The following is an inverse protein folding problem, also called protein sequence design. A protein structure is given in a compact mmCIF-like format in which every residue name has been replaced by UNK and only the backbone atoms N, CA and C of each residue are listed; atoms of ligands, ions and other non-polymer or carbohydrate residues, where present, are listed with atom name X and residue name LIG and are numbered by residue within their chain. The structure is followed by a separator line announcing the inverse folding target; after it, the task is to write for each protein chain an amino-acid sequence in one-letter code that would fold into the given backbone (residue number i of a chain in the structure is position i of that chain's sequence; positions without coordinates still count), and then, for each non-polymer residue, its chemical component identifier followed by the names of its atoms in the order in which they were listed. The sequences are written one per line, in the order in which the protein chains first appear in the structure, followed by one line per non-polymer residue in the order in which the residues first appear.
data_IF_510386387958
#
_entry.id   IF_510386387958
#
_cell.length_a   1.000
_cell.length_b   1.000
_cell.length_c   1.000
_cell.angle_alpha   90.00
_cell.angle_beta   90.00
_cell.angle_gamma   90.00
#
_symmetry.space_group_name_H-M   'P 1'
#
loop_
_entity.id
_entity.type
_entity.pdbx_description
1 polymer ?
#
# COMPACT_ATOMS: atom_id res chain seq x y z
N UNK A 1 30.47 45.76 47.37
CA UNK A 1 30.29 45.06 46.00
C UNK A 1 30.03 43.61 46.56
N UNK A 2 28.87 42.91 46.79
CA UNK A 2 28.30 41.75 47.45
C UNK A 2 27.87 40.83 45.89
N UNK A 3 28.66 39.99 45.74
CA UNK A 3 28.67 39.03 44.56
C UNK A 3 27.69 38.32 45.19
N UNK A 4 26.29 37.99 44.73
CA UNK A 4 25.71 36.63 45.76
C UNK A 4 26.04 35.66 44.48
N UNK A 5 26.49 34.56 45.09
CA UNK A 5 26.86 33.43 44.81
C UNK A 5 25.06 32.31 44.60
N UNK A 6 24.34 32.34 43.24
CA UNK A 6 23.21 31.30 43.47
C UNK A 6 23.60 30.16 43.31
N UNK A 7 23.97 29.54 44.95
CA UNK A 7 23.63 28.23 44.68
C UNK A 7 22.48 27.42 44.46
N UNK A 8 22.35 27.00 42.96
CA UNK A 8 20.93 25.94 42.98
C UNK A 8 21.09 24.64 43.64
N UNK A 9 19.89 24.12 44.40
CA UNK A 9 19.83 23.33 45.37
C UNK A 9 20.45 21.97 44.78
N UNK A 10 21.23 21.24 45.16
CA UNK A 10 21.51 19.98 44.38
C UNK A 10 20.52 18.87 44.27
N UNK A 11 19.25 18.90 44.84
CA UNK A 11 18.02 18.30 44.63
C UNK A 11 17.33 18.83 43.43
N UNK A 12 17.14 20.03 43.18
CA UNK A 12 16.10 20.73 41.73
C UNK A 12 17.38 20.03 41.24
N UNK A 13 18.18 20.26 40.87
CA UNK A 13 19.71 19.83 39.46
C UNK A 13 19.23 18.38 39.49
N UNK A 14 19.20 17.80 40.64
CA UNK A 14 18.86 16.02 40.33
C UNK A 14 17.58 16.00 39.48
N UNK A 15 16.42 16.24 40.15
CA UNK A 15 15.25 16.49 39.71
C UNK A 15 15.07 16.70 38.12
N UNK A 16 15.99 17.97 37.60
CA UNK A 16 15.86 18.33 36.19
C UNK A 16 16.57 17.30 35.64
N UNK A 17 17.63 16.63 36.09
CA UNK A 17 18.19 16.00 35.12
C UNK A 17 17.64 14.31 35.12
N UNK A 18 16.74 14.10 36.13
CA UNK A 18 15.32 12.88 36.17
C UNK A 18 14.35 13.11 35.27
N UNK A 19 14.03 14.56 34.95
CA UNK A 19 12.93 14.52 33.92
C UNK A 19 13.58 14.82 31.99
N UNK A 20 14.73 15.16 32.37
CA UNK A 20 15.41 15.18 31.13
C UNK A 20 15.23 13.77 30.61
N UNK A 21 15.75 12.90 31.58
CA UNK A 21 15.72 11.46 31.24
C UNK A 21 14.66 10.75 30.78
N UNK A 22 13.33 11.35 31.10
CA UNK A 22 12.15 10.93 31.00
C UNK A 22 11.43 11.08 29.80
N UNK A 23 12.05 12.20 29.16
CA UNK A 23 11.65 12.66 27.94
C UNK A 23 12.41 12.12 26.62
N UNK A 24 13.80 11.68 27.22
CA UNK A 24 14.19 11.17 25.96
C UNK A 24 14.17 9.79 25.65
N UNK A 25 13.01 9.04 25.98
CA UNK A 25 12.72 8.12 25.35
C UNK A 25 11.16 8.05 24.64
N UNK A 26 11.05 9.24 23.86
CA UNK A 26 10.07 8.92 22.56
C UNK A 26 10.77 8.34 21.85
N UNK A 27 11.06 7.07 21.85
CA UNK A 27 11.16 6.20 19.65
C UNK A 27 9.94 6.62 19.57
N UNK A 28 10.06 7.73 18.26
CA UNK A 28 9.34 7.92 17.68
C UNK A 28 9.10 6.60 16.50
N UNK A 29 8.10 6.41 16.56
CA UNK A 29 8.28 4.82 15.55
C UNK A 29 8.25 5.41 14.23
N UNK A 30 9.94 5.42 13.71
CA UNK A 30 10.07 5.46 12.29
C UNK A 30 9.01 5.27 11.53
N UNK A 31 7.75 5.76 11.06
CA UNK A 31 6.78 4.98 10.50
C UNK A 31 6.81 5.92 8.52
N UNK A 32 6.85 5.92 7.72
CA UNK A 32 7.57 6.86 6.36
C UNK A 32 6.19 5.46 5.56
N UNK A 33 5.68 6.18 4.72
CA UNK A 33 5.20 6.18 3.75
C UNK A 33 5.17 6.92 2.06
N UNK A 34 5.54 5.75 1.06
CA UNK A 34 5.67 6.46 -0.10
C UNK A 34 4.55 5.83 -0.85
N UNK A 35 4.33 6.99 -1.84
CA UNK A 35 2.89 6.52 -2.61
C UNK A 35 1.88 7.85 -2.10
N UNK A 36 0.45 7.88 -3.06
CA UNK A 36 -0.74 8.82 -2.69
C UNK A 36 -1.64 7.65 -1.98
N UNK A 37 -2.26 8.24 -1.49
CA UNK A 37 -3.46 7.45 -0.62
C UNK A 37 -4.83 7.58 -1.51
N UNK A 38 -4.14 7.59 -3.06
CA UNK A 38 -5.91 7.45 -3.67
C UNK A 38 -6.02 5.84 -3.89
N UNK A 39 -7.23 5.78 -4.80
CA UNK A 39 -8.10 4.46 -5.09
C UNK A 39 -6.88 4.35 -6.18
N UNK A 40 -6.72 2.50 -5.95
CA UNK A 40 -5.62 1.74 -7.01
C UNK A 40 -4.61 2.60 -7.36
N UNK A 41 -4.15 3.09 -5.75
CA UNK A 41 -2.40 3.23 -5.56
C UNK A 41 -1.78 1.95 -4.96
N UNK A 42 -0.53 1.92 -4.66
CA UNK A 42 0.17 1.55 -4.36
C UNK A 42 0.96 1.94 -3.16
N UNK A 43 1.08 1.26 -2.11
CA UNK A 43 1.64 2.02 -0.62
C UNK A 43 2.56 1.07 -0.39
N UNK A 44 3.96 1.53 -0.40
CA UNK A 44 4.99 1.26 0.13
C UNK A 44 5.30 1.71 1.69
N UNK A 45 5.13 0.54 2.59
CA UNK A 45 5.61 1.51 4.33
C UNK A 45 6.79 0.78 4.62
N UNK A 46 7.55 2.01 5.41
CA UNK A 46 8.17 1.25 6.62
C UNK A 46 8.47 1.72 7.98
N UNK A 47 8.52 0.78 8.77
CA UNK A 47 8.34 0.86 10.12
C UNK A 47 9.53 0.47 11.05
N UNK A 48 9.38 0.21 12.02
CA UNK A 48 10.70 -0.45 12.95
C UNK A 48 10.96 -1.94 12.81
N UNK A 49 11.91 -2.55 12.66
CA UNK A 49 12.14 -3.86 12.39
C UNK A 49 11.59 -4.70 13.42
N UNK A 50 10.79 -5.43 12.89
CA UNK A 50 10.20 -6.63 13.92
C UNK A 50 8.54 -5.93 14.52
N UNK A 51 8.11 -4.66 13.96
CA UNK A 51 6.19 -5.00 14.00
C UNK A 51 6.32 -5.61 13.44
N UNK A 52 4.49 -5.91 13.75
CA UNK A 52 3.35 -6.29 13.08
C UNK A 52 2.71 -5.50 12.35
N UNK A 53 2.36 -5.26 11.27
CA UNK A 53 1.38 -4.36 10.82
C UNK A 53 -0.07 -4.74 10.30
N UNK A 54 -1.00 -4.15 10.73
CA UNK A 54 -2.06 -4.78 9.64
C UNK A 54 -2.96 -3.26 9.19
N UNK A 55 -3.15 -4.06 8.27
CA UNK A 55 -4.54 -2.58 7.29
C UNK A 55 -5.70 -3.66 7.28
N UNK A 56 -6.63 -2.36 7.93
CA UNK A 56 -8.13 -2.74 8.32
C UNK A 56 -8.58 -4.56 9.01
N UNK A 57 -7.35 -4.10 9.55
CA UNK A 57 -7.72 -5.99 10.75
C UNK A 57 -6.73 -6.59 10.18
N UNK A 58 -6.47 -6.53 9.06
CA UNK A 58 -5.47 -7.79 8.12
C UNK A 58 -4.44 -7.84 8.42
N UNK A 59 -3.87 -8.88 8.75
CA UNK A 59 -2.24 -8.70 8.50
C UNK A 59 -1.15 -8.35 7.69
N UNK A 60 -0.53 -7.92 7.39
CA UNK A 60 0.28 -8.22 6.18
C UNK A 60 2.14 -7.87 6.67
N UNK A 61 2.61 -9.00 5.62
CA UNK A 61 4.11 -9.22 5.95
C UNK A 61 4.93 -7.90 5.73
N UNK A 62 5.42 -8.12 6.88
CA UNK A 62 6.79 -7.11 7.36
C UNK A 62 8.30 -7.61 7.27
N UNK A 63 9.15 -7.21 6.18
CA UNK A 63 10.30 -7.54 5.90
C UNK A 63 11.16 -7.66 7.19
N UNK A 64 12.43 -8.07 7.46
CA UNK A 64 13.49 -8.11 8.52
C UNK A 64 13.76 -6.58 8.63
N UNK A 65 13.99 -5.81 7.49
CA UNK A 65 14.24 -4.35 7.54
C UNK A 65 12.96 -3.14 7.39
N UNK A 66 11.92 -4.20 8.06
CA UNK A 66 10.65 -3.09 8.63
C UNK A 66 10.00 -2.82 7.16
N UNK A 67 10.40 -3.04 5.97
CA UNK A 67 9.13 -2.86 4.64
C UNK A 67 7.92 -3.36 4.71
N UNK A 68 7.03 -2.77 4.40
CA UNK A 68 5.68 -3.86 4.19
C UNK A 68 4.87 -2.85 2.76
N UNK A 69 4.10 -3.31 2.05
CA UNK A 69 3.75 -2.43 1.09
C UNK A 69 2.37 -3.24 0.93
N UNK A 70 1.01 -2.44 0.26
CA UNK A 70 -0.22 -3.11 0.49
C UNK A 70 -1.02 -1.83 -0.69
N UNK A 71 -2.30 -2.49 -1.54
CA UNK A 71 -2.80 -1.65 -2.35
C UNK A 71 -4.05 -1.25 -2.07
N UNK A 72 -4.18 -0.39 -2.36
CA UNK A 72 -5.38 0.34 -2.44
C UNK A 72 -6.98 0.39 -3.67
N UNK A 73 -7.85 -0.51 -3.15
CA UNK A 73 -8.36 -0.70 -4.03
C UNK A 73 -9.12 -0.13 -4.74
N UNK A 74 -9.63 -0.20 -6.27
CA UNK A 74 -10.04 0.40 -7.37
C UNK A 74 -10.40 1.60 -6.96
N UNK A 75 -11.90 1.25 -6.60
CA UNK A 75 -13.09 1.30 -5.75
C UNK A 75 -13.58 1.53 -4.23
N UNK A 76 -12.53 1.69 -3.47
CA UNK A 76 -12.19 1.87 -2.40
C UNK A 76 -12.95 3.25 -1.76
N UNK A 77 -13.90 3.25 -1.01
CA UNK A 77 -14.76 4.25 -0.41
C UNK A 77 -14.54 4.75 0.90
N UNK A 78 -13.97 3.68 1.33
CA UNK A 78 -13.57 4.56 3.09
C UNK A 78 -12.25 4.58 3.57
N UNK A 79 -12.22 5.57 4.50
CA UNK A 79 -10.46 5.37 4.74
C UNK A 79 -9.83 4.35 5.65
N UNK A 80 -8.47 3.73 5.29
CA UNK A 80 -7.83 3.22 5.90
C UNK A 80 -7.22 3.05 7.15
N UNK A 81 -7.73 2.41 7.37
CA UNK A 81 -6.83 2.14 9.13
C UNK A 81 -5.67 1.22 8.73
N UNK A 82 -4.89 1.76 9.79
CA UNK A 82 -3.66 0.84 9.44
C UNK A 82 -3.27 1.04 11.14
N UNK A 83 -2.58 -0.20 11.59
CA UNK A 83 -2.38 -0.66 12.84
C UNK A 83 -0.98 -1.08 12.95
N UNK A 84 0.08 -0.67 14.14
CA UNK A 84 1.51 -1.57 14.27
C UNK A 84 1.78 -1.46 16.06
N UNK A 85 2.12 -2.29 15.64
CA UNK A 85 2.08 -2.84 17.01
C UNK A 85 3.76 -3.60 17.21
N UNK A 86 4.54 -2.90 18.26
CA UNK A 86 5.83 -2.91 18.47
C UNK A 86 6.26 -3.20 19.86
N UNK A 87 6.55 -3.93 20.90
CA UNK A 87 7.03 -4.11 22.23
C UNK A 87 5.62 -3.89 22.81
N UNK A 88 4.74 -4.41 22.48
CA UNK A 88 2.89 -4.32 23.02
C UNK A 88 2.61 -3.04 22.91
N UNK A 89 3.23 -2.23 22.54
CA UNK A 89 2.64 -0.64 22.03
C UNK A 89 1.75 -1.04 20.67
N UNK A 90 0.55 -0.41 20.90
CA UNK A 90 -0.25 -0.09 19.60
C UNK A 90 -0.23 0.87 18.97
N UNK A 91 0.75 1.43 17.72
CA UNK A 91 0.15 2.83 17.35
C UNK A 91 -1.14 2.64 16.03
N UNK A 92 -2.25 3.47 15.90
CA UNK A 92 -3.43 3.24 15.35
C UNK A 92 -3.41 4.65 14.17
N UNK A 93 -3.21 4.75 12.84
CA UNK A 93 -3.23 5.50 12.31
C UNK A 93 -4.23 5.67 11.11
N UNK A 94 -5.19 6.55 11.10
CA UNK A 94 -6.03 7.14 9.42
C UNK A 94 -5.63 7.76 8.70
N UNK A 95 -5.57 7.01 7.33
CA UNK A 95 -5.43 7.75 6.23
C UNK A 95 -6.73 7.81 5.42
N UNK A 96 -6.75 9.24 4.94
CA UNK A 96 -7.64 9.35 4.06
C UNK A 96 -7.91 8.96 2.72
N UNK A 97 -8.65 8.37 1.79
CA UNK A 97 -8.33 7.85 0.64
C UNK A 97 -9.35 9.13 -0.46
N UNK A 98 -8.49 9.36 -1.43
CA UNK A 98 -8.83 10.09 -2.35
C UNK A 98 -9.17 9.49 -3.50
N UNK A 99 -10.34 10.31 -4.50
CA UNK A 99 -11.01 9.53 -5.31
C UNK A 99 -10.23 9.74 -6.40
N UNK A 100 -9.93 8.60 -7.63
CA UNK A 100 -9.51 8.95 -8.92
C UNK A 100 -10.61 8.56 -9.73
N UNK A 101 -10.20 9.72 -11.10
CA UNK A 101 -11.08 9.32 -11.95
C UNK A 101 -10.16 8.16 -12.92
N UNK A 102 -11.01 7.02 -13.55
CA UNK A 102 -10.54 6.36 -14.37
C UNK A 102 -11.24 6.59 -15.72
N UNK A 103 -10.55 5.86 -17.03
CA UNK A 103 -10.84 6.21 -18.05
C UNK A 103 -12.11 5.19 -18.06
N UNK A 104 -13.13 5.45 -18.50
CA UNK A 104 -14.14 4.41 -18.79
C UNK A 104 -14.45 4.52 -20.60
N UNK A 105 -14.06 3.36 -21.29
CA UNK A 105 -14.76 3.69 -23.13
C UNK A 105 -16.00 2.85 -23.13
N UNK A 106 -17.00 3.20 -23.52
CA UNK A 106 -18.42 2.77 -24.58
C UNK A 106 -18.14 2.40 -26.06
N UNK A 107 -18.58 1.07 -26.19
CA UNK A 107 -18.44 0.50 -27.06
C UNK A 107 -19.93 -0.33 -27.21
N UNK A 108 -20.57 0.24 -28.72
CA UNK A 108 -21.75 -0.05 -28.65
C UNK A 108 -22.02 -1.04 -30.12
N UNK A 109 -23.01 -1.67 -30.43
CA UNK A 109 -22.87 -2.43 -31.95
C UNK A 109 -22.43 -3.72 -32.18
N UNK A 110 -21.48 -3.96 -30.96
CA UNK A 110 -21.14 -5.46 -30.86
C UNK A 110 -21.67 -6.88 -31.27
N UNK A 111 -21.60 -7.71 -31.68
CA UNK A 111 -22.16 -9.39 -32.09
C UNK A 111 -22.21 -9.36 -30.42
N UNK A 112 -23.01 -10.37 -30.00
CA UNK A 112 -23.08 -10.88 -28.81
C UNK A 112 -21.92 -11.58 -28.00
N UNK A 113 -21.68 -12.55 -29.14
CA UNK A 113 -20.36 -13.34 -29.12
C UNK A 113 -19.14 -12.94 -28.79
N UNK A 114 -18.59 -11.25 -29.21
CA UNK A 114 -17.41 -10.76 -28.03
C UNK A 114 -17.92 -9.85 -27.21
N UNK A 115 -19.56 -9.70 -26.62
CA UNK A 115 -19.68 -9.44 -25.35
C UNK A 115 -19.64 -10.28 -24.10
N UNK A 116 -19.99 -11.71 -24.68
CA UNK A 116 -20.15 -12.70 -23.83
C UNK A 116 -19.52 -13.75 -24.50
N UNK A 117 -18.64 -14.54 -23.89
CA UNK A 117 -17.86 -15.28 -24.08
C UNK A 117 -18.42 -16.99 -24.10
N UNK A 118 -18.36 -17.84 -25.16
CA UNK A 118 -19.12 -19.42 -25.29
C UNK A 118 -18.81 -19.82 -23.95
N UNK A 119 -19.49 -20.75 -23.75
CA UNK A 119 -19.45 -21.25 -22.51
C UNK A 119 -17.95 -22.16 -22.02
N UNK A 120 -18.19 -22.94 -23.15
CA UNK A 120 -16.78 -23.94 -23.75
C UNK A 120 -15.41 -22.77 -22.96
N UNK A 121 -14.94 -21.61 -23.29
CA UNK A 121 -14.14 -21.26 -22.57
C UNK A 121 -14.03 -20.57 -21.53
N UNK A 122 -14.84 -20.86 -20.57
CA UNK A 122 -15.00 -20.43 -19.29
C UNK A 122 -14.18 -21.61 -18.26
N UNK A 123 -14.21 -22.91 -18.93
CA UNK A 123 -13.61 -24.02 -18.14
C UNK A 123 -12.14 -23.80 -18.23
N UNK A 124 -11.51 -22.87 -19.57
CA UNK A 124 -9.81 -22.47 -19.93
C UNK A 124 -9.79 -21.40 -19.16
N UNK A 125 -10.80 -20.75 -18.60
CA UNK A 125 -10.36 -19.38 -17.82
C UNK A 125 -10.47 -19.61 -16.33
N UNK A 126 -11.35 -20.68 -15.75
CA UNK A 126 -11.20 -21.27 -14.35
C UNK A 126 -9.68 -21.68 -14.09
N UNK A 127 -9.34 -22.46 -15.25
CA UNK A 127 -8.13 -23.40 -14.94
C UNK A 127 -6.85 -22.19 -14.86
N UNK A 128 -6.63 -21.30 -15.71
CA UNK A 128 -6.32 -20.10 -16.34
C UNK A 128 -6.14 -19.64 -14.58
N UNK A 129 -6.87 -18.91 -14.40
CA UNK A 129 -7.14 -18.48 -13.26
C UNK A 129 -6.89 -18.98 -12.16
N UNK A 130 -6.81 -20.22 -11.94
CA UNK A 130 -6.46 -20.79 -10.59
C UNK A 130 -5.13 -21.06 -10.57
N UNK A 131 -4.21 -21.41 -11.44
CA UNK A 131 -2.86 -21.38 -11.79
C UNK A 131 -2.55 -19.84 -11.00
N UNK A 132 -3.41 -18.76 -11.88
CA UNK A 132 -2.56 -17.40 -11.16
C UNK A 132 -2.83 -17.14 -9.67
N UNK A 133 -3.92 -17.64 -9.47
CA UNK A 133 -4.44 -17.24 -7.65
C UNK A 133 -3.17 -17.85 -6.98
N UNK A 134 -2.77 -19.44 -7.17
CA UNK A 134 -1.82 -20.30 -7.10
C UNK A 134 -0.09 -19.74 -6.75
N UNK A 135 0.26 -18.89 -7.73
CA UNK A 135 0.86 -18.25 -8.02
C UNK A 135 1.22 -17.27 -7.21
N UNK A 136 0.08 -16.78 -6.55
CA UNK A 136 -0.39 -14.91 -5.54
C UNK A 136 -0.20 -15.32 -4.61
N UNK A 137 -0.47 -16.75 -4.02
CA UNK A 137 -0.53 -17.04 -2.68
C UNK A 137 1.25 -17.30 -2.39
N UNK A 138 1.73 -18.01 -3.05
CA UNK A 138 3.12 -18.42 -2.48
C UNK A 138 4.09 -16.35 -2.03
N UNK A 139 4.27 -16.66 -0.65
CA UNK A 139 5.29 -15.76 0.07
C UNK A 139 6.45 -15.91 -0.04
N UNK A 140 7.19 -14.62 -0.14
CA UNK A 140 8.74 -14.96 -0.04
C UNK A 140 9.45 -14.05 0.39
N UNK A 141 10.35 -13.79 1.05
CA UNK A 141 11.35 -13.01 1.79
C UNK A 141 11.95 -11.64 0.99
N UNK A 142 11.52 -11.99 -0.52
CA UNK A 142 12.24 -11.11 -1.40
C UNK A 142 11.88 -9.68 -1.08
N UNK A 143 12.53 -8.60 -1.17
CA UNK A 143 12.25 -7.40 -0.84
C UNK A 143 12.33 -7.00 -2.32
N UNK A 144 12.08 -6.83 -3.18
CA UNK A 144 12.31 -6.24 -4.72
C UNK A 144 11.30 -5.32 -5.20
N UNK A 145 9.87 -5.37 -4.10
CA UNK A 145 8.96 -3.78 -4.41
C UNK A 145 9.56 -3.11 -3.53
N UNK A 146 10.67 -3.09 -2.59
CA UNK A 146 11.59 -1.80 -2.26
C UNK A 146 12.31 -0.82 -3.12
N UNK A 147 12.43 -1.82 -4.24
CA UNK A 147 13.04 -1.02 -5.59
C UNK A 147 12.58 -0.57 -6.70
N UNK A 148 13.03 0.18 -7.52
CA UNK A 148 12.88 1.08 -8.66
C UNK A 148 12.43 -0.35 -9.58
N UNK A 149 10.79 -0.32 -9.66
CA UNK A 149 10.56 -1.58 -10.86
C UNK A 149 11.55 -0.79 -12.31
N UNK A 150 11.75 -1.61 -13.11
CA UNK A 150 12.38 -1.54 -14.28
C UNK A 150 11.26 -1.66 -15.44
N UNK A 151 11.41 -0.84 -16.69
CA UNK A 151 10.64 -1.03 -17.67
C UNK A 151 10.71 -2.47 -18.17
N UNK A 152 9.72 -3.13 -18.70
CA UNK A 152 10.23 -4.57 -18.99
C UNK A 152 11.00 -4.65 -20.58
N UNK A 153 10.47 -3.42 -21.39
CA UNK A 153 10.56 -3.14 -22.94
C UNK A 153 11.10 -1.85 -23.13
N UNK A 154 12.18 -1.66 -24.04
CA UNK A 154 13.14 -0.31 -23.98
C UNK A 154 12.33 0.57 -24.72
N UNK A 155 11.94 0.29 -25.97
CA UNK A 155 10.97 1.22 -26.34
C UNK A 155 9.54 0.73 -26.10
N UNK A 156 9.11 0.98 -25.43
CA UNK A 156 7.68 0.53 -24.35
C UNK A 156 6.79 1.31 -25.22
N UNK A 157 5.60 1.18 -25.51
CA UNK A 157 4.31 2.13 -25.34
C UNK A 157 2.83 1.21 -24.31
N UNK A 158 2.21 2.33 -23.84
CA UNK A 158 1.07 1.98 -22.53
C UNK A 158 -0.07 1.51 -23.36
N UNK A 159 -0.73 0.86 -23.61
CA UNK A 159 -1.88 0.38 -24.40
C UNK A 159 -2.94 0.45 -23.27
N UNK A 160 -2.57 -0.06 -21.93
CA UNK A 160 -3.93 -0.01 -21.05
C UNK A 160 -3.36 0.32 -19.84
N UNK A 161 -4.50 1.03 -18.99
CA UNK A 161 -3.80 1.60 -17.96
C UNK A 161 -4.55 0.96 -16.42
N UNK A 162 -4.07 0.71 -15.32
CA UNK A 162 -4.61 0.68 -14.43
C UNK A 162 -6.29 1.06 -13.91
N UNK A 163 -7.12 0.65 -13.81
CA UNK A 163 -8.57 1.09 -13.42
C UNK A 163 -9.36 1.59 -14.43
N UNK A 164 -8.60 1.30 -15.64
CA UNK A 164 -9.74 1.45 -17.33
C UNK A 164 -10.80 0.63 -17.16
N UNK A 165 -11.97 0.82 -17.44
CA UNK A 165 -13.43 -0.08 -17.49
C UNK A 165 -13.73 -0.05 -18.90
N UNK A 166 -14.64 -0.83 -19.91
CA UNK A 166 -15.22 -0.89 -20.90
C UNK A 166 -16.53 -1.32 -20.17
N UNK A 167 -17.08 -0.96 -21.27
CA UNK A 167 -18.86 -1.05 -21.64
C UNK A 167 -19.37 -1.50 -22.37
N UNK A 168 -19.41 -2.36 -22.77
CA UNK A 168 -20.07 -3.29 -24.16
C UNK A 168 -21.13 -3.78 -24.15
N UNK A 169 -22.08 -3.12 -24.96
CA UNK A 169 -23.60 -3.31 -25.58
C UNK A 169 -23.82 -2.44 -24.14
N UNK A 170 -23.64 -1.78 -23.53
CA UNK A 170 -24.35 -1.44 -21.96
C UNK A 170 -24.00 -2.13 -21.26
N UNK A 171 -23.26 -3.25 -21.01
CA UNK A 171 -22.54 -4.26 -20.18
C UNK A 171 -21.55 -4.10 -19.56
N UNK A 172 -21.38 -3.18 -18.37
CA UNK A 172 -19.76 -3.42 -17.99
C UNK A 172 -19.01 -4.69 -18.08
N UNK A 173 -18.16 -4.31 -18.29
CA UNK A 173 -16.64 -5.55 -18.02
C UNK A 173 -16.10 -4.99 -16.66
N UNK A 174 -15.16 -6.09 -16.72
CA UNK A 174 -14.79 -5.84 -15.33
C UNK A 174 -13.28 -4.72 -15.21
N UNK A 175 -12.87 -4.23 -14.39
CA UNK A 175 -11.72 -3.35 -14.71
C UNK A 175 -10.60 -3.76 -14.93
N UNK A 176 -9.60 -2.87 -15.72
CA UNK A 176 -8.79 -3.61 -15.53
C UNK A 176 -7.59 -3.74 -14.19
N UNK A 177 -7.10 -4.40 -13.96
CA UNK A 177 -6.27 -4.63 -12.89
C UNK A 177 -4.77 -4.45 -13.15
N UNK A 178 -4.13 -4.25 -14.26
CA UNK A 178 -2.89 -4.43 -14.10
C UNK A 178 -2.68 -2.83 -15.37
N UNK A 179 -1.60 -2.93 -16.11
CA UNK A 179 -0.72 -2.31 -16.88
C UNK A 179 -0.69 -3.06 -18.11
N UNK A 180 -0.92 -2.69 -19.52
CA UNK A 180 -0.74 -3.17 -20.44
C UNK A 180 0.46 -2.56 -21.27
N UNK A 181 1.63 -3.12 -21.01
CA UNK A 181 2.69 -2.49 -22.22
C UNK A 181 3.14 -3.49 -23.62
N UNK A 182 3.07 -2.92 -24.11
CA UNK A 182 3.48 -3.37 -25.96
C UNK A 182 4.76 -2.91 -26.30
N UNK A 183 5.69 -3.73 -27.35
CA UNK A 183 6.67 -3.18 -28.21
C UNK A 183 5.87 -2.15 -29.33
N UNK A 184 6.96 -1.92 -29.89
CA UNK A 184 6.81 -0.90 -31.40
C UNK A 184 7.02 -2.04 -32.22
#
# INVERSE_FOLDING_TARGET
FIIGRWWMDSKIIKIFFFLIIIFSNQNLSALEFIGKFNQGSFILGKTNPGSKVKIDNKDVLVTKGGYFAFGIGRDRKNDITIQITKDQKLDVIVKKIFKRKYKIQRIDGLPEKKVTPPKEVYERIRRENKIIVDAREIESDLTFFTKKFINPLDKAIVTGVYGSQRILNGKPKWPHYGIDIAAK
#
